data_IF_617362665118
#
_entry.id   IF_617362665118
#
_cell.length_a   1.000
_cell.length_b   1.000
_cell.length_c   1.000
_cell.angle_alpha   90.00
_cell.angle_beta   90.00
_cell.angle_gamma   90.00
#
_symmetry.space_group_name_H-M   'P 1'
#
loop_
_entity.id
_entity.type
_entity.pdbx_description
1 polymer ?
#
# COMPACT_ATOMS: atom_id res chain seq x y z
N UNK A 1 13.75 -3.03 33.88
CA UNK A 1 12.40 -2.64 34.23
C UNK A 1 12.07 -1.95 33.21
N UNK A 2 10.69 -2.93 32.65
CA UNK A 2 9.22 -2.86 31.50
C UNK A 2 9.08 -1.09 32.12
N UNK A 3 8.89 -0.02 31.65
CA UNK A 3 8.47 1.35 31.63
C UNK A 3 7.07 0.80 31.37
N UNK A 4 6.30 1.25 32.40
CA UNK A 4 4.80 1.16 32.18
C UNK A 4 3.80 1.96 31.38
N UNK A 5 3.20 1.26 30.59
CA UNK A 5 2.67 2.17 29.58
C UNK A 5 1.75 3.03 29.42
N UNK A 6 1.53 4.14 29.33
CA UNK A 6 0.40 5.10 30.23
C UNK A 6 -0.32 4.98 29.73
N UNK A 7 -1.73 4.68 30.22
CA UNK A 7 -3.21 4.82 29.77
C UNK A 7 -3.65 5.65 28.83
N UNK A 8 -3.86 5.59 27.67
CA UNK A 8 -4.30 6.34 26.47
C UNK A 8 -5.72 6.40 26.93
N UNK A 9 -6.30 7.69 26.65
CA UNK A 9 -7.71 8.17 26.65
C UNK A 9 -8.35 7.40 25.80
N UNK A 10 -10.20 6.95 26.28
CA UNK A 10 -11.06 6.23 26.05
C UNK A 10 -11.33 6.96 24.09
N UNK A 11 -10.78 8.55 24.41
CA UNK A 11 -11.48 8.63 22.39
C UNK A 11 -10.09 8.34 21.78
N UNK A 12 -8.98 7.91 22.46
CA UNK A 12 -7.95 7.04 21.32
C UNK A 12 -7.76 5.80 21.58
N UNK A 13 -8.66 5.21 22.24
CA UNK A 13 -8.67 3.82 22.22
C UNK A 13 -10.10 3.82 21.13
N UNK A 14 -11.10 4.45 21.05
CA UNK A 14 -12.17 3.85 20.23
C UNK A 14 -11.34 4.57 18.62
N UNK A 15 -10.80 5.26 18.43
CA UNK A 15 -9.90 5.71 17.11
C UNK A 15 -9.18 4.98 16.83
N UNK A 16 -8.58 4.11 17.48
CA UNK A 16 -7.37 2.92 17.51
C UNK A 16 -8.68 1.76 17.16
N UNK A 17 -9.69 1.48 16.83
CA UNK A 17 -10.19 0.43 17.02
C UNK A 17 -11.65 0.62 15.76
N UNK A 18 -11.75 2.22 15.29
CA UNK A 18 -12.52 2.58 14.64
C UNK A 18 -11.13 2.16 13.24
N UNK A 19 -9.94 2.65 13.15
CA UNK A 19 -8.91 2.43 12.42
C UNK A 19 -8.76 1.11 11.86
N UNK A 20 -8.26 0.65 12.70
CA UNK A 20 -7.94 -1.53 12.78
C UNK A 20 -9.10 -2.03 12.25
N UNK A 21 -10.38 -1.71 12.40
CA UNK A 21 -11.37 -2.13 11.69
C UNK A 21 -11.85 -1.81 10.25
N UNK A 22 -11.73 -0.81 9.62
CA UNK A 22 -11.58 -0.42 8.79
C UNK A 22 -10.28 -0.81 7.52
N UNK A 23 -8.99 -1.80 8.24
CA UNK A 23 -7.87 -2.32 7.42
C UNK A 23 -8.06 -2.69 6.24
N UNK A 24 -7.44 -2.86 5.15
CA UNK A 24 -7.73 -4.01 4.03
C UNK A 24 -6.59 -4.93 4.02
N UNK A 25 -6.70 -5.68 4.35
CA UNK A 25 -5.55 -6.15 4.69
C UNK A 25 -5.69 -7.22 3.14
N UNK A 26 -6.29 -7.47 2.62
CA UNK A 26 -6.45 -7.94 1.29
C UNK A 26 -5.88 -6.93 -0.06
N UNK A 27 -5.34 -5.70 0.01
CA UNK A 27 -4.82 -4.70 -0.63
C UNK A 27 -3.62 -4.15 -0.28
N UNK A 28 -2.56 -4.54 -1.00
CA UNK A 28 -1.21 -4.24 -1.16
C UNK A 28 -0.42 -2.95 -1.88
N UNK A 29 0.37 -2.63 -1.31
CA UNK A 29 1.24 -2.17 -2.46
C UNK A 29 2.63 -1.91 -2.34
N UNK A 30 3.08 -2.28 -4.07
CA UNK A 30 4.91 -2.84 -3.53
C UNK A 30 5.24 -1.28 -4.33
N UNK A 31 6.33 -0.99 -3.49
CA UNK A 31 6.78 0.20 -3.93
C UNK A 31 8.67 -0.33 -4.53
N UNK A 32 8.64 -0.63 -5.57
CA UNK A 32 9.58 -0.85 -6.11
C UNK A 32 11.22 0.42 -6.57
N UNK A 33 11.87 0.16 -5.85
CA UNK A 33 13.21 1.47 -6.09
C UNK A 33 12.45 2.70 -5.84
N UNK A 34 11.95 3.23 -5.53
CA UNK A 34 11.18 4.25 -5.27
C UNK A 34 12.43 5.50 -4.76
N UNK A 35 13.29 6.33 -5.02
CA UNK A 35 13.90 7.54 -5.00
C UNK A 35 13.79 8.48 -4.07
N UNK A 36 12.71 9.09 -4.34
CA UNK A 36 12.31 10.55 -3.39
C UNK A 36 11.43 9.95 -2.41
N UNK A 37 11.91 10.61 -1.12
CA UNK A 37 11.62 10.53 0.29
C UNK A 37 10.49 11.07 0.12
N UNK A 38 10.00 11.57 -0.59
CA UNK A 38 8.86 12.60 -0.21
C UNK A 38 7.75 11.65 -1.04
N UNK A 39 7.99 11.23 -2.16
CA UNK A 39 7.17 10.15 -2.69
C UNK A 39 6.76 9.29 -2.05
N UNK A 40 7.58 8.48 -1.28
CA UNK A 40 7.41 7.55 -0.29
C UNK A 40 6.80 7.98 0.81
N UNK A 41 6.54 9.25 1.50
CA UNK A 41 6.18 9.90 2.30
C UNK A 41 4.89 9.83 2.49
N UNK A 42 5.02 10.39 0.88
CA UNK A 42 3.37 10.85 0.74
C UNK A 42 2.28 9.26 0.49
N UNK A 43 3.05 8.41 -0.43
CA UNK A 43 2.40 7.06 -0.87
C UNK A 43 1.74 6.76 0.62
N UNK A 44 3.16 6.73 1.63
CA UNK A 44 2.43 5.20 2.79
C UNK A 44 1.16 6.42 3.58
N UNK A 45 1.32 7.70 3.26
CA UNK A 45 0.11 9.09 4.18
C UNK A 45 -1.27 8.15 2.55
N UNK A 46 -1.63 8.24 1.73
CA UNK A 46 -2.48 7.17 1.14
C UNK A 46 -2.74 6.37 1.61
N UNK A 47 -1.51 5.10 1.64
CA UNK A 47 -1.81 4.21 2.18
C UNK A 47 -2.64 4.12 3.59
N UNK A 48 -2.45 4.88 5.05
CA UNK A 48 -2.84 4.85 5.90
C UNK A 48 -4.74 5.23 5.38
N UNK A 49 -4.54 6.28 4.56
CA UNK A 49 -5.80 7.07 4.31
C UNK A 49 -6.92 6.00 3.85
N UNK A 50 -6.29 5.23 3.20
CA UNK A 50 -7.37 4.32 2.31
C UNK A 50 -7.78 2.70 2.77
N UNK A 51 -6.80 2.69 4.42
CA UNK A 51 -6.99 1.55 5.16
C UNK A 51 -5.97 0.35 4.80
N UNK A 52 -4.67 0.63 4.05
CA UNK A 52 -3.85 -0.40 3.63
C UNK A 52 -2.52 -0.56 4.69
N UNK A 53 -2.86 -1.80 5.50
CA UNK A 53 -2.15 -1.88 6.82
C UNK A 53 -0.75 -2.16 6.50
N UNK A 54 -0.51 -3.00 5.50
CA UNK A 54 1.24 -3.05 5.43
C UNK A 54 1.51 -3.14 3.42
N UNK A 55 3.18 -1.98 3.65
CA UNK A 55 3.72 -1.86 2.51
C UNK A 55 4.46 -2.67 1.92
N UNK A 56 5.10 -3.27 1.17
CA UNK A 56 6.31 -3.90 0.23
C UNK A 56 6.64 -3.14 -0.32
N UNK A 57 8.36 -3.41 -0.11
CA UNK A 57 9.34 -2.75 -0.37
C UNK A 57 10.39 -3.46 -0.95
N UNK A 58 10.60 -2.95 -2.43
CA UNK A 58 11.75 -3.67 -3.01
C UNK A 58 12.72 -3.18 -3.46
N UNK A 59 13.88 -3.01 -2.81
CA UNK A 59 14.70 -2.30 -3.05
C UNK A 59 16.00 -3.05 -3.06
N UNK A 60 16.89 -3.10 -4.25
CA UNK A 60 18.21 -3.95 -4.95
C UNK A 60 18.89 -3.04 -5.59
N UNK A 61 17.80 -2.25 -6.63
CA UNK A 61 19.41 -1.03 -7.04
C UNK A 61 19.37 0.18 -6.64
N UNK A 62 18.77 0.77 -5.26
CA UNK A 62 18.78 1.79 -4.59
C UNK A 62 18.86 1.58 -3.19
N UNK A 63 19.25 2.30 -2.74
CA UNK A 63 18.99 2.29 -0.93
C UNK A 63 17.44 2.44 -0.20
N UNK A 64 16.73 2.01 0.34
CA UNK A 64 15.69 2.88 0.89
C UNK A 64 16.00 4.15 1.48
N UNK A 65 15.26 5.17 1.02
CA UNK A 65 15.30 6.76 1.14
C UNK A 65 15.37 6.98 2.54
N UNK A 66 16.28 7.82 3.43
CA UNK A 66 15.69 8.34 4.79
C UNK A 66 14.92 9.22 5.14
N UNK A 67 13.83 8.76 5.37
CA UNK A 67 12.33 9.55 5.50
C UNK A 67 12.69 10.48 6.50
N UNK A 68 12.07 11.82 6.47
CA UNK A 68 12.22 12.55 7.66
C UNK A 68 11.07 12.28 8.99
N UNK A 69 11.22 12.59 10.14
CA UNK A 69 10.38 12.49 11.18
C UNK A 69 8.96 13.24 10.80
N UNK A 70 8.64 14.34 10.22
CA UNK A 70 8.04 15.01 10.65
C UNK A 70 7.16 14.85 9.01
N UNK A 71 7.53 14.36 7.51
CA UNK A 71 7.39 14.39 6.64
C UNK A 71 6.27 13.53 6.16
N UNK A 72 5.56 12.55 6.67
CA UNK A 72 4.81 11.25 6.84
C UNK A 72 3.68 11.34 8.18
N UNK A 73 3.71 12.47 8.66
CA UNK A 73 2.36 12.78 9.38
C UNK A 73 2.57 11.59 10.60
N UNK A 74 3.41 10.90 10.80
CA UNK A 74 2.95 9.55 11.74
C UNK A 74 2.64 8.12 11.01
N UNK A 75 2.06 8.50 9.61
CA UNK A 75 1.49 6.74 8.75
C UNK A 75 2.63 6.15 8.47
N UNK A 76 4.23 6.03 9.03
CA UNK A 76 5.05 5.31 8.93
C UNK A 76 4.90 4.73 10.30
N UNK A 77 4.25 4.98 11.64
CA UNK A 77 3.82 4.69 12.19
C UNK A 77 2.08 3.07 12.49
N UNK A 78 1.70 3.95 11.56
CA UNK A 78 0.55 3.24 11.30
C UNK A 78 0.21 1.69 10.30
N UNK A 79 1.08 2.30 9.20
CA UNK A 79 1.46 1.19 8.32
C UNK A 79 2.66 0.48 8.39
N UNK A 80 2.64 -0.92 8.37
CA UNK A 80 3.53 -1.69 8.58
C UNK A 80 4.42 -2.27 7.17
N UNK A 81 5.67 -2.10 6.96
CA UNK A 81 6.81 -2.34 6.42
C UNK A 81 7.35 -3.79 6.29
N UNK A 82 6.99 -4.35 5.13
CA UNK A 82 7.91 -5.77 4.75
C UNK A 82 8.96 -5.13 3.82
N UNK A 83 10.15 -5.82 3.88
CA UNK A 83 11.24 -6.00 2.49
C UNK A 83 11.58 -7.11 2.23
N UNK A 84 11.71 -6.75 1.03
CA UNK A 84 12.06 -8.24 -0.14
C UNK A 84 13.38 -7.44 -0.92
N UNK A 85 14.44 -8.80 -1.01
CA UNK A 85 15.51 -8.50 -1.92
C UNK A 85 15.71 -8.27 -3.21
N UNK A 86 14.53 -8.56 -3.70
CA UNK A 86 14.11 -8.51 -5.45
C UNK A 86 12.41 -8.79 -5.74
N UNK A 87 12.16 -8.75 -6.71
CA UNK A 87 10.86 -8.86 -6.85
C UNK A 87 9.94 -10.43 -7.19
N UNK A 88 11.01 -11.33 -7.35
CA UNK A 88 10.47 -12.78 -7.25
C UNK A 88 10.35 -13.13 -6.04
N UNK A 89 11.26 -12.55 -5.35
CA UNK A 89 11.02 -13.08 -3.78
C UNK A 89 9.82 -11.99 -3.20
N UNK A 90 9.62 -10.97 -3.29
CA UNK A 90 8.11 -10.24 -3.29
C UNK A 90 6.87 -10.95 -4.07
N UNK A 91 6.97 -10.97 -5.10
CA UNK A 91 6.00 -11.55 -6.18
C UNK A 91 5.48 -13.21 -5.42
N UNK A 92 6.77 -14.08 -5.33
CA UNK A 92 6.16 -15.13 -4.47
C UNK A 92 5.37 -15.53 -3.72
N UNK A 93 6.05 -14.56 -2.48
CA UNK A 93 5.03 -14.32 -1.40
C UNK A 93 3.91 -13.62 -1.39
N UNK A 94 3.63 -13.19 -2.20
CA UNK A 94 2.13 -12.52 -2.94
C UNK A 94 1.36 -13.39 -3.37
N UNK A 95 1.91 -14.85 -4.24
CA UNK A 95 1.04 -15.83 -4.72
C UNK A 95 0.73 -16.55 -3.75
N UNK A 96 1.78 -17.00 -2.81
CA UNK A 96 1.38 -17.78 -1.77
C UNK A 96 0.02 -17.14 -1.14
N UNK A 97 0.30 -15.72 -0.71
CA UNK A 97 -0.98 -15.40 0.12
C UNK A 97 -2.01 -15.02 -0.93
N UNK A 98 -2.19 -15.24 -2.13
CA UNK A 98 -3.14 -15.12 -3.39
C UNK A 98 -3.41 -13.90 -3.38
N UNK A 99 -2.64 -13.50 -3.72
CA UNK A 99 -2.76 -11.86 -4.28
C UNK A 99 -3.02 -12.15 -5.85
N UNK A 100 -3.79 -11.08 -6.75
CA UNK A 100 -2.99 -10.65 -7.72
C UNK A 100 -2.61 -9.93 -8.14
N UNK A 101 -1.47 -9.79 -8.79
CA UNK A 101 -0.52 -8.78 -8.96
C UNK A 101 -0.59 -7.84 -10.08
N UNK A 102 -1.20 -6.81 -9.84
CA UNK A 102 -0.81 -5.57 -11.04
C UNK A 102 -0.07 -4.86 -11.41
N UNK A 103 1.07 -4.61 -12.44
CA UNK A 103 1.88 -3.61 -12.32
C UNK A 103 1.61 -2.29 -13.28
N UNK A 104 1.75 -1.26 -12.96
CA UNK A 104 1.96 0.03 -13.11
C UNK A 104 2.45 0.20 -14.91
N UNK A 105 2.27 0.39 -15.79
CA UNK A 105 3.00 -0.28 -17.18
C UNK A 105 2.57 0.63 -18.16
N UNK A 106 2.90 1.87 -19.00
CA UNK A 106 2.21 2.05 -20.03
C UNK A 106 2.59 1.47 -21.32
N UNK A 107 3.22 -0.24 -20.72
CA UNK A 107 3.36 -0.58 -22.52
C UNK A 107 2.26 -1.68 -23.20
N UNK A 108 2.26 -1.66 -24.07
CA UNK A 108 0.97 -2.42 -25.21
C UNK A 108 0.57 -3.65 -24.58
N UNK A 109 -0.81 -3.90 -24.54
CA UNK A 109 -1.30 -4.87 -23.71
C UNK A 109 -1.77 -4.66 -22.23
N UNK A 110 -1.58 -3.12 -21.74
CA UNK A 110 -1.90 -2.58 -20.23
C UNK A 110 -3.39 -2.69 -20.70
N UNK A 111 -3.84 -3.03 -19.83
CA UNK A 111 -5.73 -2.17 -19.05
C UNK A 111 -5.91 -0.83 -18.81
N UNK A 112 -6.79 -0.25 -18.91
CA UNK A 112 -6.77 0.25 -17.91
C UNK A 112 -7.43 0.38 -16.33
N UNK A 113 -6.85 1.63 -15.82
CA UNK A 113 -7.02 1.25 -13.73
C UNK A 113 -8.62 0.88 -13.91
N UNK A 114 -9.60 1.93 -14.74
CA UNK A 114 -10.86 1.71 -14.19
C UNK A 114 -11.24 0.10 -14.89
N UNK A 115 -10.79 -0.43 -15.35
CA UNK A 115 -11.16 -1.75 -16.06
C UNK A 115 -10.82 -3.02 -15.09
N UNK A 116 -9.91 -2.73 -14.19
CA UNK A 116 -9.54 -3.66 -12.86
C UNK A 116 -10.75 -3.75 -11.61
N UNK A 117 -10.76 -5.12 -11.51
CA UNK A 117 -11.91 -5.43 -10.04
C UNK A 117 -10.64 -5.82 -9.08
N UNK A 118 -10.40 -4.33 -8.49
CA UNK A 118 -9.38 -4.20 -7.14
C UNK A 118 -10.61 -4.18 -5.90
N UNK A 119 -11.87 -4.89 -5.87
CA UNK A 119 -12.42 -5.55 -4.78
C UNK A 119 -11.62 -6.64 -4.63
N UNK A 120 -11.24 -7.75 -5.49
CA UNK A 120 -10.49 -9.04 -5.11
C UNK A 120 -9.29 -8.42 -4.19
N UNK A 121 -8.18 -9.66 -3.73
CA UNK A 121 -7.18 -9.91 -3.65
C UNK A 121 -5.81 -9.33 -4.49
N UNK A 122 -5.41 -7.84 -3.90
CA UNK A 122 -4.89 -7.10 -5.36
C UNK A 122 -4.08 -6.50 -4.59
N UNK A 123 -2.38 -6.67 -5.26
CA UNK A 123 -0.61 -5.87 -5.18
C UNK A 123 -1.24 -5.20 -6.13
N UNK A 124 -0.52 -4.22 -6.12
CA UNK A 124 0.25 -3.06 -6.83
C UNK A 124 1.16 -2.65 -6.74
N UNK A 125 1.92 -2.71 -8.39
CA UNK A 125 3.64 -2.42 -8.08
C UNK A 125 3.34 -1.04 -9.13
N UNK A 126 4.16 -0.04 -8.32
CA UNK A 126 4.68 0.77 -8.42
C UNK A 126 6.42 0.92 -8.49
N UNK A 127 6.87 1.52 -9.68
CA UNK A 127 8.04 1.91 -10.21
C UNK A 127 8.71 2.95 -9.88
N UNK A 128 10.10 2.99 -10.11
CA UNK A 128 10.86 4.19 -9.83
C UNK A 128 10.44 5.37 -10.80
N UNK A 129 10.75 6.72 -10.64
CA UNK A 129 9.89 7.93 -10.90
C UNK A 129 10.51 8.16 -12.01
N UNK A 130 11.80 7.24 -12.60
CA UNK A 130 12.31 7.66 -14.17
C UNK A 130 12.14 6.59 -14.74
N UNK A 131 12.77 5.06 -14.35
CA UNK A 131 12.61 4.05 -15.39
C UNK A 131 11.38 3.33 -15.07
N UNK A 132 10.46 3.66 -14.20
CA UNK A 132 9.15 3.06 -14.03
C UNK A 132 8.81 1.57 -13.24
N UNK A 133 8.12 0.86 -13.42
CA UNK A 133 8.40 -0.28 -13.14
C UNK A 133 9.28 -1.06 -13.86
N UNK A 134 10.21 -2.41 -13.39
CA UNK A 134 11.32 -3.19 -14.07
C UNK A 134 10.43 -4.34 -15.25
N UNK A 135 11.50 -4.52 -16.02
CA UNK A 135 10.67 -5.18 -17.23
C UNK A 135 10.36 -6.67 -16.52
N UNK A 136 11.57 -7.21 -15.31
CA UNK A 136 10.90 -8.47 -14.91
C UNK A 136 9.58 -8.41 -13.90
N UNK A 137 9.18 -7.61 -13.18
CA UNK A 137 8.16 -6.95 -12.41
C UNK A 137 6.96 -7.06 -13.48
N UNK A 138 7.11 -6.14 -14.71
CA UNK A 138 5.80 -6.26 -15.35
C UNK A 138 5.91 -7.77 -15.95
N UNK A 139 6.77 -8.62 -16.37
CA UNK A 139 6.60 -10.02 -17.35
C UNK A 139 5.79 -10.75 -16.41
N UNK A 140 6.06 -10.42 -14.89
CA UNK A 140 5.83 -11.52 -13.68
C UNK A 140 3.98 -10.81 -13.15
N UNK A 141 3.67 -10.28 -13.56
CA UNK A 141 2.49 -9.51 -12.96
C UNK A 141 1.14 -10.06 -13.40
N UNK A 142 0.28 -10.22 -13.47
CA UNK A 142 -1.01 -11.15 -13.85
C UNK A 142 -1.46 -10.07 -14.85
N UNK A 143 -1.93 -8.51 -14.51
CA UNK A 143 -1.88 -7.83 -15.43
C UNK A 143 -0.99 -6.54 -15.26
N UNK A 144 -1.36 -6.49 -16.73
CA UNK A 144 -0.29 -4.56 -16.78
C UNK A 144 -1.50 -3.68 -16.96
N UNK A 145 -1.54 -2.92 -16.30
CA UNK A 145 -2.23 -1.24 -16.15
C UNK A 145 -1.48 0.17 -16.27
N UNK A 146 -2.77 1.14 -16.80
CA UNK A 146 -2.11 2.32 -16.97
C UNK A 146 -3.56 3.13 -16.40
N UNK A 147 -2.86 4.69 -15.66
CA UNK A 147 -3.89 5.53 -15.56
C UNK A 147 -4.22 6.14 -17.07
N UNK A 148 -5.33 6.37 -17.83
CA UNK A 148 -5.89 6.67 -18.55
C UNK A 148 -5.33 8.53 -18.60
N UNK A 149 -4.70 9.08 -19.69
CA UNK A 149 -4.08 10.23 -19.59
C UNK A 149 -4.50 10.96 -21.52
N UNK A 150 -4.90 11.86 -21.15
CA UNK A 150 -5.23 12.74 -22.22
C UNK A 150 -4.56 14.09 -22.59
N UNK A 151 -3.55 14.08 -21.95
CA UNK A 151 -2.64 15.16 -22.51
C UNK A 151 -1.40 15.36 -23.00
N UNK A 152 -0.51 16.50 -22.88
CA UNK A 152 1.14 16.64 -23.39
C UNK A 152 1.90 15.38 -22.43
N UNK A 153 1.39 14.76 -21.29
CA UNK A 153 2.44 14.83 -20.10
C UNK A 153 2.36 13.23 -20.54
N UNK A 154 3.28 12.52 -20.39
CA UNK A 154 2.97 10.70 -19.95
C UNK A 154 3.40 9.97 -19.16
N UNK A 155 3.46 11.10 -17.97
CA UNK A 155 3.54 10.10 -16.41
C UNK A 155 3.09 11.33 -15.53
N UNK A 156 2.27 10.54 -14.76
CA UNK A 156 2.33 11.11 -13.25
C UNK A 156 3.14 11.39 -12.32
N UNK A 157 3.48 12.20 -11.38
CA UNK A 157 4.40 12.10 -10.09
C UNK A 157 3.97 10.80 -9.37
N UNK A 158 4.82 9.77 -9.26
CA UNK A 158 4.57 8.52 -8.87
C UNK A 158 3.46 8.54 -7.19
N UNK A 159 3.22 9.36 -6.42
CA UNK A 159 2.62 9.60 -5.12
C UNK A 159 1.55 10.14 -5.78
N UNK A 160 1.31 10.67 -7.05
CA UNK A 160 -0.18 11.21 -7.37
C UNK A 160 -0.74 9.77 -8.16
N UNK A 161 -0.20 9.32 -8.78
CA UNK A 161 -0.44 7.57 -9.25
C UNK A 161 -0.83 6.56 -8.12
N UNK A 162 -0.20 7.00 -7.57
CA UNK A 162 -0.48 6.00 -6.73
C UNK A 162 -1.88 6.25 -5.30
N UNK A 163 -1.79 7.49 -5.22
CA UNK A 163 -3.32 8.18 -4.84
C UNK A 163 -4.90 7.96 -6.16
N UNK A 164 -4.25 8.03 -6.87
CA UNK A 164 -5.38 7.80 -7.87
C UNK A 164 -6.01 6.17 -8.09
N UNK A 165 -4.65 5.52 -7.76
CA UNK A 165 -5.36 3.80 -7.94
C UNK A 165 -5.79 3.49 -6.63
N UNK A 166 -5.01 4.25 -5.37
CA UNK A 166 -5.56 3.63 -4.18
C UNK A 166 -7.02 4.23 -4.45
N UNK A 167 -7.18 5.45 -4.45
CA UNK A 167 -8.95 5.95 -4.33
C UNK A 167 -9.81 4.98 -5.42
N UNK A 168 -9.51 4.93 -6.13
CA UNK A 168 -9.80 4.11 -7.29
C UNK A 168 -10.39 2.21 -6.44
N UNK A 169 -9.63 1.84 -6.00
CA UNK A 169 -9.75 0.47 -4.94
C UNK A 169 -10.77 0.87 -3.79
N UNK A 170 -10.27 2.16 -2.83
CA UNK A 170 -11.28 2.45 -2.07
C UNK A 170 -12.78 2.50 -2.53
N UNK A 171 -12.85 3.41 -3.40
CA UNK A 171 -14.10 3.48 -4.29
C UNK A 171 -14.91 2.59 -4.61
N UNK A 172 -14.27 1.45 -5.47
CA UNK A 172 -14.66 0.16 -5.31
C UNK A 172 -15.30 -0.72 -4.45
N UNK A 173 -14.23 -1.11 -3.28
CA UNK A 173 -14.53 -1.54 -2.17
C UNK A 173 -15.34 -1.52 -1.11
N UNK A 174 -15.86 0.57 -1.16
CA UNK A 174 -16.76 0.94 -0.49
C UNK A 174 -17.94 0.60 -1.00
N UNK A 175 -18.41 1.01 -2.59
CA UNK A 175 -19.38 0.19 -3.36
C UNK A 175 -20.01 -1.04 -2.89
N UNK A 176 -18.67 -2.43 -2.71
CA UNK A 176 -18.90 -3.47 -2.82
C UNK A 176 -19.13 -4.40 -1.03
N UNK A 177 -19.22 -2.74 -0.13
CA UNK A 177 -20.02 -2.91 0.97
C UNK A 177 -18.28 -3.36 2.14
N UNK A 178 -17.02 -3.80 1.34
CA UNK A 178 -15.56 -4.33 1.93
C UNK A 178 -15.62 -3.03 3.29
N UNK A 179 -15.66 -1.71 3.75
CA UNK A 179 -15.50 -1.24 4.94
C UNK A 179 -16.60 -1.33 5.78
N UNK A 180 -17.74 -2.02 5.53
CA UNK A 180 -19.16 -1.93 6.17
C UNK A 180 -18.66 -3.36 7.45
N UNK A 181 -17.83 -3.72 7.14
CA UNK A 181 -17.02 -4.82 8.55
C UNK A 181 -15.90 -5.20 8.35
N UNK A 182 -14.76 -5.78 9.43
CA UNK A 182 -13.72 -6.33 9.06
C UNK A 182 -12.98 -6.78 8.61
N UNK A 183 -11.93 -6.97 7.69
CA UNK A 183 -11.48 -7.86 6.96
C UNK A 183 -10.39 -9.02 7.82
N UNK A 184 -10.22 -8.62 8.89
CA UNK A 184 -9.75 -9.71 10.02
C UNK A 184 -10.82 -10.33 10.50
N UNK A 185 -10.15 -11.47 10.89
CA UNK A 185 -10.83 -12.54 11.89
C UNK A 185 -10.78 -11.86 13.27
N UNK A 186 -11.53 -12.10 14.12
CA UNK A 186 -11.63 -11.68 15.22
C UNK A 186 -10.60 -11.53 16.50
N UNK A 187 -10.05 -12.39 16.20
CA UNK A 187 -8.78 -12.93 16.79
C UNK A 187 -7.69 -12.05 16.36
N UNK A 188 -7.30 -11.91 15.32
CA UNK A 188 -6.70 -10.94 14.72
C UNK A 188 -6.69 -9.49 14.80
N UNK A 189 -8.23 -8.95 14.67
CA UNK A 189 -8.65 -8.18 15.15
C UNK A 189 -8.33 -7.40 16.54
N UNK A 190 -8.62 -8.52 17.63
CA UNK A 190 -8.14 -8.22 18.90
C UNK A 190 -6.48 -7.95 19.25
N UNK A 191 -5.76 -8.88 18.62
CA UNK A 191 -4.60 -8.42 18.58
C UNK A 191 -3.67 -7.02 18.22
N UNK A 192 -4.46 -6.94 16.48
CA UNK A 192 -4.43 -6.14 16.09
C UNK A 192 -4.26 -4.53 16.71
N UNK A 193 -6.05 -4.30 17.59
CA UNK A 193 -6.32 -3.39 18.58
C UNK A 193 -5.27 -3.28 19.72
N UNK A 194 -4.79 -4.46 19.82
CA UNK A 194 -3.83 -4.24 21.26
C UNK A 194 -2.85 -4.03 21.34
N UNK A 195 -2.21 -4.29 19.81
CA UNK A 195 -0.78 -3.78 19.03
C UNK A 195 -0.75 -2.48 19.43
N UNK A 196 -1.64 -1.80 18.50
CA UNK A 196 -1.93 -0.35 18.74
C UNK A 196 -1.81 0.62 19.78
N UNK A 197 -2.73 0.19 20.57
CA UNK A 197 -3.12 0.48 22.23
C UNK A 197 -2.00 0.73 22.59
N UNK A 198 -0.87 -0.61 22.94
CA UNK A 198 0.75 0.04 23.48
C UNK A 198 1.83 0.61 22.51
N UNK A 199 1.41 0.66 21.14
CA UNK A 199 2.39 1.46 20.04
C UNK A 199 2.70 2.78 20.68
N UNK A 200 4.10 3.39 21.14
CA UNK A 200 4.30 4.62 21.36
C UNK A 200 4.35 5.11 20.31
#
# INVERSE_FOLDING_TARGET
>A
MKSASVPKTERRKNKIISVVNFRQPSLKIVLENIHDPHNVSAIFRTCDAVGIPKVSLVYYQEAFPKIGKKSSASAFKWVEREKFKSIEECYNDLKKEGFNIYASSITDGAVSLYDLDLTKKSAIILGNEHRGVSDSAVKMADKKFLIPMFGMVQSLNVSVAAAIILYEALRQRMKSGMYDKSEYSEDELKEKINQWTFKK
#
